data_IF_846386214471
#
_entry.id   IF_846386214471
#
_cell.length_a   1.000
_cell.length_b   1.000
_cell.length_c   1.000
_cell.angle_alpha   90.00
_cell.angle_beta   90.00
_cell.angle_gamma   90.00
#
_symmetry.space_group_name_H-M   'P 1'
#
loop_
_entity.id
_entity.type
_entity.pdbx_description
1 polymer ?
#
# COMPACT_ATOMS: atom_id res chain seq x y z
N UNK A 1 10.85 -19.29 11.60
CA UNK A 1 9.37 -19.35 11.96
C UNK A 1 8.31 -18.56 11.30
N UNK A 2 7.92 -19.09 9.84
CA UNK A 2 7.15 -18.37 8.97
C UNK A 2 5.78 -18.22 9.67
N UNK A 3 5.44 -16.41 9.81
CA UNK A 3 4.58 -16.02 9.75
C UNK A 3 3.04 -16.31 8.70
N UNK A 4 2.02 -16.97 8.79
CA UNK A 4 1.08 -16.94 8.20
C UNK A 4 0.14 -16.02 8.49
N UNK A 5 -0.21 -15.21 7.63
CA UNK A 5 -1.30 -14.06 7.45
C UNK A 5 -2.10 -14.55 6.92
N UNK A 6 -3.38 -15.11 7.36
CA UNK A 6 -4.29 -15.47 7.19
C UNK A 6 -5.43 -14.47 6.59
N UNK A 7 -5.00 -14.81 5.22
CA UNK A 7 -5.85 -13.97 4.30
C UNK A 7 -7.48 -13.48 4.52
N UNK A 8 -7.74 -14.98 4.80
CA UNK A 8 -9.76 -14.61 5.21
C UNK A 8 -10.37 -13.92 6.56
N UNK A 9 -8.96 -13.42 7.06
CA UNK A 9 -9.36 -12.20 7.90
C UNK A 9 -8.84 -10.45 8.08
N UNK A 10 -8.02 -10.30 6.80
CA UNK A 10 -7.44 -9.31 6.14
C UNK A 10 -8.94 -8.44 5.30
N UNK A 11 -9.99 -9.11 5.05
CA UNK A 11 -11.07 -8.41 3.91
C UNK A 11 -12.29 -8.18 5.00
N UNK A 12 -12.53 -9.09 6.73
CA UNK A 12 -13.52 -8.24 7.33
C UNK A 12 -13.20 -7.60 8.31
N UNK A 13 -11.86 -7.59 9.06
CA UNK A 13 -11.63 -6.77 9.98
C UNK A 13 -10.23 -6.38 9.97
N UNK A 14 -9.90 -5.68 9.47
CA UNK A 14 -7.93 -4.88 9.42
C UNK A 14 -7.73 -4.41 10.62
N UNK A 15 -8.73 -4.21 11.40
CA UNK A 15 -8.16 -3.83 13.24
C UNK A 15 -8.32 -5.58 13.69
N UNK A 16 -8.36 -6.67 13.75
CA UNK A 16 -7.90 -7.75 14.07
C UNK A 16 -7.31 -8.66 13.48
N UNK A 17 -6.05 -8.09 12.35
CA UNK A 17 -4.86 -8.74 12.07
C UNK A 17 -3.88 -7.65 12.49
N UNK A 18 -4.23 -7.01 13.69
CA UNK A 18 -3.26 -6.52 14.52
C UNK A 18 -2.26 -7.40 15.47
N UNK A 19 -1.08 -7.43 14.68
CA UNK A 19 0.27 -7.76 15.24
C UNK A 19 0.31 -6.75 16.15
N UNK A 20 0.33 -7.12 17.78
CA UNK A 20 0.88 -6.32 19.02
C UNK A 20 2.07 -6.90 18.53
N UNK A 21 3.10 -6.38 18.34
CA UNK A 21 4.50 -6.21 18.53
C UNK A 21 4.81 -6.24 19.87
N UNK A 22 5.06 -7.31 20.49
CA UNK A 22 5.67 -7.37 21.54
C UNK A 22 6.96 -7.36 21.88
N UNK A 23 7.72 -6.99 20.86
CA UNK A 23 9.01 -6.49 20.74
C UNK A 23 9.73 -5.44 20.00
N UNK A 24 8.77 -4.92 19.11
CA UNK A 24 9.24 -3.38 18.10
C UNK A 24 8.79 -2.07 18.62
N UNK A 25 9.79 -1.26 18.65
CA UNK A 25 9.41 0.10 19.39
C UNK A 25 8.73 0.52 18.17
N UNK A 26 7.77 0.04 17.24
CA UNK A 26 7.17 0.52 15.95
C UNK A 26 6.18 1.50 16.02
N UNK A 27 6.38 2.46 16.05
CA UNK A 27 5.39 3.36 16.61
C UNK A 27 3.97 3.25 15.82
N UNK A 28 3.15 2.46 16.52
CA UNK A 28 1.99 2.22 15.77
C UNK A 28 1.86 3.26 14.69
N UNK A 29 1.72 3.16 13.46
CA UNK A 29 0.53 4.19 12.79
C UNK A 29 -0.50 4.06 12.42
N UNK A 30 -1.19 4.81 13.49
CA UNK A 30 -2.55 5.17 13.39
C UNK A 30 -2.91 5.23 11.88
N UNK A 31 -4.14 4.70 11.02
CA UNK A 31 -4.08 5.08 9.89
C UNK A 31 -4.85 6.90 10.13
N UNK A 32 -4.29 8.07 9.14
CA UNK A 32 -4.71 9.06 9.07
C UNK A 32 -5.25 9.03 7.74
N UNK A 33 -6.38 9.36 8.21
CA UNK A 33 -7.89 9.51 6.71
C UNK A 33 -7.18 10.63 6.09
N UNK A 34 -7.25 10.51 4.33
CA UNK A 34 -6.72 11.40 3.49
C UNK A 34 -7.78 12.97 3.71
N UNK A 35 -7.54 13.79 3.09
CA UNK A 35 -8.36 15.08 3.44
C UNK A 35 -9.82 14.45 2.84
N UNK A 36 -10.70 16.13 2.95
CA UNK A 36 -12.08 15.26 2.11
C UNK A 36 -11.64 15.49 0.55
N UNK A 37 -12.63 14.24 0.24
CA UNK A 37 -12.48 14.57 -1.64
C UNK A 37 -11.54 13.91 -2.18
N UNK A 38 -10.57 13.29 -1.35
CA UNK A 38 -9.39 12.47 -1.19
C UNK A 38 -9.27 11.19 -1.25
N UNK A 39 -8.55 10.66 -1.67
CA UNK A 39 -8.34 9.02 -1.95
C UNK A 39 -7.13 8.68 -1.24
N UNK A 40 -6.61 7.96 -0.69
CA UNK A 40 -5.37 7.44 -0.23
C UNK A 40 -4.88 6.53 -0.69
N UNK A 41 -3.79 6.04 -1.50
CA UNK A 41 -3.34 5.10 -1.97
C UNK A 41 -1.81 4.44 -1.27
N UNK A 42 -1.93 3.78 -0.51
CA UNK A 42 -0.51 2.91 -0.07
C UNK A 42 -0.25 2.18 -0.77
N UNK A 43 0.95 2.51 -1.42
CA UNK A 43 1.88 1.50 -2.19
C UNK A 43 3.17 1.02 -1.67
N UNK A 44 3.66 -0.14 -1.89
CA UNK A 44 4.84 -0.60 -1.43
C UNK A 44 5.26 -1.50 -2.69
N UNK A 45 6.47 -1.70 -2.94
CA UNK A 45 7.55 -1.82 -3.93
C UNK A 45 8.54 -2.99 -3.39
N UNK A 46 8.67 -4.42 -3.71
CA UNK A 46 9.22 -5.35 -3.33
C UNK A 46 10.72 -5.86 -3.87
N UNK A 47 11.48 -5.78 -3.80
CA UNK A 47 12.61 -6.54 -4.62
C UNK A 47 13.34 -7.37 -3.50
N UNK A 48 13.78 -8.84 -3.93
CA UNK A 48 14.53 -9.57 -3.43
C UNK A 48 15.04 -10.57 -4.57
N UNK A 49 16.36 -10.68 -4.45
CA UNK A 49 17.16 -11.67 -5.67
C UNK A 49 16.88 -11.33 -6.93
N UNK A 50 16.11 -11.98 -7.82
CA UNK A 50 15.96 -11.86 -9.17
C UNK A 50 14.61 -11.30 -9.72
N UNK A 51 13.73 -11.52 -8.34
CA UNK A 51 12.16 -10.56 -8.46
C UNK A 51 11.88 -9.70 -7.77
N UNK A 52 11.18 -8.44 -8.16
CA UNK A 52 10.49 -7.85 -7.89
C UNK A 52 8.78 -8.17 -8.30
N UNK A 53 8.33 -7.25 -7.05
CA UNK A 53 6.73 -6.69 -7.22
C UNK A 53 6.47 -5.53 -6.37
N UNK A 54 5.16 -5.44 -7.01
CA UNK A 54 4.27 -4.10 -6.46
C UNK A 54 2.94 -4.48 -5.83
N UNK A 55 2.55 -3.72 -4.90
CA UNK A 55 0.79 -3.73 -4.21
C UNK A 55 0.28 -2.52 -4.18
N UNK A 56 -0.18 -2.09 -4.11
CA UNK A 56 -1.45 -0.84 -3.26
C UNK A 56 -2.58 -1.12 -3.27
N UNK A 57 -2.77 -0.23 -2.52
CA UNK A 57 -4.35 -0.61 -1.68
C UNK A 57 -4.78 0.81 -1.52
N UNK A 58 -6.08 1.20 -1.81
CA UNK A 58 -6.66 2.26 -2.47
C UNK A 58 -7.99 2.48 -0.93
N UNK A 59 -7.84 3.46 -0.25
CA UNK A 59 -8.98 4.19 0.79
C UNK A 59 -10.01 5.03 0.74
N UNK A 60 -10.91 4.78 1.08
CA UNK A 60 -11.70 6.59 1.25
C UNK A 60 -11.19 7.23 2.49
N UNK A 61 -12.06 8.16 2.99
CA UNK A 61 -12.57 8.82 3.84
C UNK A 61 -11.94 8.07 5.08
N UNK A 62 -13.34 7.10 5.21
CA UNK A 62 -13.48 6.09 5.74
C UNK A 62 -12.47 4.86 6.22
N UNK A 63 -11.78 5.18 5.41
CA UNK A 63 -10.70 3.91 5.31
C UNK A 63 -11.05 2.63 5.05
N UNK A 64 -12.02 2.17 4.11
CA UNK A 64 -13.10 1.47 3.42
C UNK A 64 -11.81 1.32 2.39
N UNK A 65 -11.66 -0.50 1.95
CA UNK A 65 -10.89 -0.51 0.98
C UNK A 65 -11.53 0.14 -0.48
N UNK A 66 -11.22 0.63 -1.57
CA UNK A 66 -11.95 0.89 -2.93
C UNK A 66 -11.27 0.32 -4.00
N UNK A 67 -10.27 -0.27 -3.93
CA UNK A 67 -9.20 -0.33 -4.68
C UNK A 67 -7.57 -1.23 -4.47
N UNK A 68 -7.39 -2.43 -4.67
CA UNK A 68 -6.27 -3.00 -4.68
C UNK A 68 -5.65 -3.66 -5.94
N UNK A 69 -4.69 -3.22 -6.26
CA UNK A 69 -3.47 -4.25 -7.22
C UNK A 69 -2.40 -4.53 -6.52
N UNK A 70 -1.57 -5.63 -7.59
CA UNK A 70 -0.44 -6.32 -7.33
C UNK A 70 0.15 -6.74 -8.34
N UNK A 71 1.40 -6.82 -8.66
CA UNK A 71 1.99 -7.53 -10.22
C UNK A 71 3.47 -7.74 -9.94
N UNK A 72 3.97 -7.77 -11.06
CA UNK A 72 5.51 -7.99 -10.82
C UNK A 72 6.06 -6.73 -11.61
N UNK A 73 6.78 -6.56 -10.74
CA UNK A 73 7.57 -4.82 -11.30
C UNK A 73 8.97 -5.57 -12.07
N UNK A 74 8.95 -5.13 -13.00
CA UNK A 74 10.30 -5.16 -13.97
C UNK A 74 11.84 -5.36 -13.84
N UNK A 75 11.68 -4.90 -12.54
CA UNK A 75 12.87 -4.89 -11.71
C UNK A 75 13.56 -5.71 -11.04
N UNK A 76 14.85 -5.87 -10.40
CA UNK A 76 15.10 -6.48 -9.11
C UNK A 76 16.00 -5.36 -8.08
N UNK A 77 15.82 -4.39 -8.75
CA UNK A 77 16.09 -3.15 -7.60
C UNK A 77 15.09 -2.47 -6.78
N UNK A 78 15.41 -2.16 -5.34
CA UNK A 78 13.86 -2.20 -4.94
C UNK A 78 13.78 -0.77 -4.94
N UNK A 79 14.49 0.32 -5.08
CA UNK A 79 14.11 1.92 -5.25
C UNK A 79 13.66 2.31 -6.71
N UNK A 80 14.10 1.36 -7.44
CA UNK A 80 12.88 1.09 -8.66
C UNK A 80 11.94 0.55 -8.84
N UNK A 81 11.84 -0.46 -7.63
CA UNK A 81 10.40 -1.36 -7.71
C UNK A 81 9.38 -0.58 -6.75
N UNK A 82 9.45 0.39 -6.24
CA UNK A 82 8.63 1.03 -5.51
C UNK A 82 8.03 2.21 -6.39
N UNK A 83 9.18 3.15 -7.07
CA UNK A 83 8.96 4.22 -8.69
C UNK A 83 7.72 3.56 -9.58
N UNK A 84 8.13 2.14 -9.79
CA UNK A 84 7.24 0.78 -11.23
C UNK A 84 6.26 1.01 -10.03
N UNK A 85 6.04 0.38 -9.11
CA UNK A 85 5.13 0.79 -7.84
C UNK A 85 3.96 1.69 -8.22
N UNK A 86 4.58 3.72 -7.75
CA UNK A 86 3.99 4.65 -7.84
C UNK A 86 3.48 4.37 -8.93
N UNK A 87 4.31 4.49 -10.39
CA UNK A 87 3.71 4.25 -11.65
C UNK A 87 2.35 4.05 -11.98
N UNK A 88 2.49 2.18 -11.80
CA UNK A 88 1.31 1.03 -11.82
C UNK A 88 0.02 1.82 -10.83
N UNK A 89 0.01 2.28 -10.25
CA UNK A 89 -0.78 3.00 -8.76
C UNK A 89 -1.25 4.19 -9.65
N UNK A 90 -0.59 5.01 -10.59
CA UNK A 90 -1.19 6.27 -11.16
C UNK A 90 -2.30 5.70 -11.75
N UNK A 91 -1.42 4.90 -13.07
CA UNK A 91 -2.20 3.68 -14.09
C UNK A 91 -3.38 3.86 -13.86
N UNK A 92 -3.54 2.83 -12.75
CA UNK A 92 -4.76 2.44 -11.93
C UNK A 92 -5.64 3.45 -11.60
N UNK A 93 -5.28 4.59 -10.94
CA UNK A 93 -6.30 5.59 -10.20
C UNK A 93 -6.77 5.92 -11.77
N UNK A 94 -5.76 6.69 -12.79
CA UNK A 94 -6.40 7.19 -13.99
C UNK A 94 -7.17 6.13 -14.85
N UNK A 95 -7.13 4.80 -14.76
CA UNK A 95 -8.42 3.60 -15.17
C UNK A 95 -9.52 3.84 -14.68
N UNK A 96 -10.18 4.54 -13.40
CA UNK A 96 -10.88 4.87 -12.34
C UNK A 96 -11.92 5.67 -12.69
N UNK A 97 -13.35 5.84 -12.31
CA UNK A 97 -13.91 6.73 -12.49
C UNK A 97 -13.83 7.83 -11.50
N UNK A 98 -13.14 7.65 -10.40
CA UNK A 98 -12.79 8.27 -9.01
C UNK A 98 -11.79 9.53 -9.98
N UNK A 99 -11.12 9.66 -10.63
CA UNK A 99 -10.26 10.76 -11.04
C UNK A 99 -10.95 11.87 -11.24
N UNK A 100 -12.09 11.99 -11.64
CA UNK A 100 -13.43 13.22 -11.72
C UNK A 100 -13.83 13.89 -10.92
N UNK A 101 -13.62 12.93 -9.52
CA UNK A 101 -14.59 13.47 -8.74
C UNK A 101 -13.29 13.58 -7.65
N UNK A 102 -12.38 13.10 -7.16
CA UNK A 102 -11.55 12.70 -6.34
C UNK A 102 -10.39 13.34 -6.53
N UNK A 103 -9.33 13.65 -5.76
CA UNK A 103 -7.61 14.08 -5.40
C UNK A 103 -7.44 13.08 -5.05
N UNK A 104 -6.57 12.18 -5.32
CA UNK A 104 -4.92 11.59 -4.63
C UNK A 104 -4.09 12.14 -3.40
N UNK A 105 -3.58 11.67 -2.93
CA UNK A 105 -2.60 11.19 -2.16
C UNK A 105 -2.10 10.00 -1.97
N UNK A 106 -0.90 9.44 -2.33
CA UNK A 106 -0.29 8.39 -2.61
C UNK A 106 0.74 8.33 -1.42
N UNK A 107 0.62 7.30 -0.58
CA UNK A 107 1.79 6.43 0.78
C UNK A 107 2.49 6.03 0.24
N UNK A 108 3.84 5.57 0.31
CA UNK A 108 4.92 4.99 0.09
C UNK A 108 5.63 4.52 1.16
N UNK A 109 4.87 3.21 1.13
CA UNK A 109 5.95 2.27 2.39
C UNK A 109 7.04 1.99 2.03
N UNK A 110 8.01 2.69 2.72
CA UNK A 110 9.25 3.00 2.61
C UNK A 110 10.44 3.22 3.22
N UNK A 111 11.13 2.20 4.17
CA UNK A 111 12.22 2.70 5.16
C UNK A 111 13.09 3.38 4.45
N UNK A 112 13.67 3.39 3.07
CA UNK A 112 14.73 4.18 2.23
C UNK A 112 14.71 5.43 1.85
N UNK A 113 13.82 5.74 1.65
CA UNK A 113 12.77 7.10 0.57
C UNK A 113 13.61 8.31 1.52
N UNK A 114 14.13 8.29 2.90
CA UNK A 114 14.40 9.48 3.48
C UNK A 114 15.88 9.41 3.70
N UNK A 115 17.05 8.52 3.22
CA UNK A 115 18.54 8.71 3.57
C UNK A 115 18.99 9.85 2.91
#
# INVERSE_FOLDING_TARGET
MGWLLKEKFWWFAPQRCRVVSHKLNSTVSFWRPPPYGWLKLNVCGIAKEDKAGCRGFLRDLEGMARGIFSGAAGTNVVEKAEIETVKIALEVFESTSWKCSNSLVIEVGSEVVFS
#
